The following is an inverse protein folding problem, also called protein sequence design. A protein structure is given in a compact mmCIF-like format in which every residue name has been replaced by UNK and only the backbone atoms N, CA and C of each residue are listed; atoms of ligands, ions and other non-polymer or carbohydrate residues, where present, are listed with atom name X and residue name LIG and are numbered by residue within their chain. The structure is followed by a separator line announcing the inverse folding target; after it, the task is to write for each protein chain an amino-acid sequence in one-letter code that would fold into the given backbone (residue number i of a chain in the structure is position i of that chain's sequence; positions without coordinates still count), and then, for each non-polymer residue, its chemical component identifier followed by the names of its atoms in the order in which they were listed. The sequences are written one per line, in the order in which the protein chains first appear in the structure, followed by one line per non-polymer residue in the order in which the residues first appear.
data_IF_372304608481
#
_entry.id   IF_372304608481
#
_cell.length_a   1.000
_cell.length_b   1.000
_cell.length_c   1.000
_cell.angle_alpha   90.00
_cell.angle_beta   90.00
_cell.angle_gamma   90.00
#
_symmetry.space_group_name_H-M   'P 1'
#
loop_
_entity.id
_entity.type
_entity.pdbx_description
1 polymer ?
#
# COMPACT_ATOMS: atom_id res chain seq x y z
N UNK A 1 -19.10 21.59 20.36
CA UNK A 1 -20.20 20.38 20.78
C UNK A 1 -19.51 19.11 20.93
N UNK A 2 -19.21 18.63 22.38
CA UNK A 2 -18.53 17.24 22.79
C UNK A 2 -19.45 16.38 21.74
N UNK A 3 -19.00 15.45 21.30
CA UNK A 3 -19.24 14.31 20.72
C UNK A 3 -18.97 13.49 21.67
N UNK A 4 -20.54 12.52 22.35
CA UNK A 4 -20.23 11.38 22.59
C UNK A 4 -20.12 10.24 22.33
N UNK A 5 -19.08 8.99 22.23
CA UNK A 5 -18.52 8.07 22.20
C UNK A 5 -19.41 6.98 21.94
N UNK A 6 -20.93 6.87 22.51
CA UNK A 6 -21.68 6.31 22.49
C UNK A 6 -23.06 6.13 21.76
N UNK A 7 -22.39 7.22 20.61
CA UNK A 7 -23.57 7.00 19.53
C UNK A 7 -23.72 6.21 18.37
N UNK A 8 -23.71 5.00 18.49
CA UNK A 8 -24.09 4.12 16.76
C UNK A 8 -25.26 4.92 16.23
N UNK A 9 -24.52 4.79 14.72
CA UNK A 9 -25.70 5.71 13.91
C UNK A 9 -25.99 4.16 12.99
N UNK A 10 -27.23 4.59 12.80
CA UNK A 10 -27.82 3.23 11.80
C UNK A 10 -27.41 2.89 9.76
N UNK A 11 -26.79 4.10 9.91
CA UNK A 11 -26.98 4.03 7.55
C UNK A 11 -25.78 4.98 7.95
N UNK A 12 -24.97 4.66 7.03
CA UNK A 12 -24.37 6.11 6.35
C UNK A 12 -24.61 5.85 4.64
N UNK A 13 -24.04 7.62 4.12
CA UNK A 13 -24.52 7.57 2.56
C UNK A 13 -23.76 8.65 2.01
N UNK A 14 -23.98 8.78 0.77
CA UNK A 14 -23.33 10.22 0.16
C UNK A 14 -23.99 11.60 0.43
N UNK A 15 -23.06 12.36 0.27
CA UNK A 15 -23.64 13.87 0.63
C UNK A 15 -23.55 14.55 -0.54
N UNK A 16 -24.26 15.12 -1.20
CA UNK A 16 -24.20 16.19 -2.47
C UNK A 16 -23.24 17.48 -2.05
N UNK A 17 -22.43 17.85 -0.89
CA UNK A 17 -21.62 18.89 -0.76
C UNK A 17 -20.06 18.89 -1.88
N UNK A 18 -19.99 18.03 -2.71
CA UNK A 18 -19.07 17.84 -3.97
C UNK A 18 -17.55 17.78 -3.24
N UNK A 19 -17.41 17.03 -1.86
CA UNK A 19 -16.37 16.98 -1.51
C UNK A 19 -16.13 15.56 -1.85
N UNK A 20 -14.34 14.82 -2.46
CA UNK A 20 -14.49 13.71 -2.56
C UNK A 20 -14.57 12.83 -1.63
N UNK A 21 -14.30 12.99 0.03
CA UNK A 21 -14.39 12.42 0.98
C UNK A 21 -15.84 12.16 1.84
N UNK A 22 -16.41 13.24 0.99
CA UNK A 22 -17.91 13.75 1.99
C UNK A 22 -19.07 13.14 1.51
N UNK A 23 -18.59 11.15 1.84
CA UNK A 23 -19.33 10.00 1.69
C UNK A 23 -19.92 9.86 3.38
N UNK A 24 -19.88 10.89 4.10
CA UNK A 24 -20.34 10.39 5.35
C UNK A 24 -21.42 11.14 6.04
N UNK A 25 -22.90 10.73 5.29
CA UNK A 25 -23.86 10.96 5.98
C UNK A 25 -24.41 10.32 7.24
N UNK A 26 -25.20 10.17 8.23
CA UNK A 26 -25.13 9.67 9.87
C UNK A 26 -26.27 10.01 9.61
N UNK A 27 -27.32 8.78 10.42
CA UNK A 27 -28.43 8.42 11.14
C UNK A 27 -28.34 8.68 12.69
N UNK A 28 -28.56 9.33 13.48
CA UNK A 28 -29.04 8.68 14.50
C UNK A 28 -29.92 7.84 14.78
N UNK A 29 -30.08 6.63 15.93
CA UNK A 29 -30.68 5.56 16.14
C UNK A 29 -31.79 6.22 17.09
N UNK A 30 -32.12 6.92 17.91
CA UNK A 30 -33.32 7.44 18.42
C UNK A 30 -33.89 8.31 17.34
N UNK A 31 -33.33 8.98 16.73
CA UNK A 31 -33.82 9.93 14.98
C UNK A 31 -33.54 9.24 13.78
N UNK A 32 -34.19 8.50 13.61
CA UNK A 32 -33.78 7.77 12.02
C UNK A 32 -33.85 8.49 10.94
N UNK A 33 -34.62 9.87 10.69
CA UNK A 33 -34.88 10.33 10.06
C UNK A 33 -34.12 12.02 9.68
N UNK A 34 -33.21 11.96 11.11
CA UNK A 34 -32.42 13.21 10.94
C UNK A 34 -30.89 12.56 10.83
N UNK A 35 -29.79 13.56 10.02
CA UNK A 35 -28.87 13.07 9.27
C UNK A 35 -27.49 14.21 9.39
N UNK A 36 -26.51 13.87 9.58
CA UNK A 36 -25.37 15.00 9.69
C UNK A 36 -24.61 14.82 8.54
N UNK A 37 -23.87 15.62 7.89
CA UNK A 37 -22.66 15.09 7.14
C UNK A 37 -21.84 16.27 8.16
N UNK A 38 -20.71 15.19 8.14
CA UNK A 38 -19.44 15.83 8.65
C UNK A 38 -18.13 16.74 7.65
N UNK A 39 -18.33 16.74 6.36
CA UNK A 39 -18.17 16.88 5.33
C UNK A 39 -18.09 18.29 5.49
N UNK A 40 -19.17 18.56 5.33
CA UNK A 40 -20.24 20.25 4.93
C UNK A 40 -20.31 20.41 6.40
N UNK A 41 -20.34 19.81 6.98
CA UNK A 41 -21.01 20.67 8.95
C UNK A 41 -22.39 21.05 8.67
N UNK A 42 -23.28 19.96 7.94
CA UNK A 42 -24.09 20.42 7.66
C UNK A 42 -25.42 18.99 8.52
N UNK A 43 -26.32 19.79 8.81
CA UNK A 43 -27.54 19.16 9.43
C UNK A 43 -28.76 18.93 8.63
N UNK A 44 -29.79 17.58 8.53
CA UNK A 44 -30.35 17.48 7.07
C UNK A 44 -31.72 16.77 7.97
N UNK A 45 -32.56 17.78 8.28
CA UNK A 45 -34.02 16.97 9.11
C UNK A 45 -34.64 16.36 7.89
N UNK A 46 -35.49 15.55 8.69
CA UNK A 46 -36.45 14.56 8.11
C UNK A 46 -36.89 14.77 6.75
N UNK A 47 -37.45 16.02 6.45
CA UNK A 47 -38.26 15.94 5.17
C UNK A 47 -36.95 15.68 3.84
N UNK A 48 -35.71 15.85 3.93
CA UNK A 48 -34.79 15.71 3.02
C UNK A 48 -34.46 14.53 2.91
N UNK A 49 -34.28 13.38 4.24
CA UNK A 49 -34.29 12.42 4.14
C UNK A 49 -35.36 11.48 3.54
N UNK A 50 -36.85 11.67 3.25
CA UNK A 50 -38.10 10.73 2.81
C UNK A 50 -37.34 10.08 1.90
N UNK A 51 -37.12 11.22 0.31
CA UNK A 51 -36.40 10.90 -0.48
C UNK A 51 -35.47 9.59 -0.86
N UNK A 52 -34.62 9.19 0.17
CA UNK A 52 -33.51 8.11 0.15
C UNK A 52 -34.38 7.29 1.51
N UNK A 53 -35.28 7.40 1.80
CA UNK A 53 -35.45 6.12 2.25
C UNK A 53 -36.51 5.46 1.08
N UNK A 54 -37.09 6.02 0.29
CA UNK A 54 -37.67 5.37 -0.93
C UNK A 54 -36.84 5.13 -1.91
N UNK A 55 -35.74 5.16 -1.98
CA UNK A 55 -34.97 5.26 -2.98
C UNK A 55 -34.13 3.71 -2.01
N UNK A 56 -34.22 3.87 -1.10
CA UNK A 56 -33.46 2.41 -0.28
C UNK A 56 -34.54 0.96 -0.27
N UNK A 57 -35.86 1.71 0.00
CA UNK A 57 -36.70 0.49 -0.08
C UNK A 57 -37.07 -0.05 -1.42
N UNK A 58 -36.73 1.14 -3.05
CA UNK A 58 -37.04 0.24 -3.68
C UNK A 58 -35.30 -0.64 -4.32
N UNK A 59 -34.15 -0.36 -3.38
CA UNK A 59 -33.29 -1.45 -3.21
C UNK A 59 -32.91 -2.56 -2.57
N UNK A 60 -33.82 -2.15 -1.70
CA UNK A 60 -33.68 -3.91 -0.23
C UNK A 60 -34.91 -4.52 -1.34
N UNK A 61 -36.24 -3.96 -2.15
CA UNK A 61 -36.80 -4.84 -2.63
C UNK A 61 -36.41 -5.26 -4.13
N UNK A 62 -35.38 -5.36 -4.80
CA UNK A 62 -34.58 -5.67 -5.02
C UNK A 62 -33.45 -6.76 -4.79
N UNK A 63 -33.69 -7.03 -3.61
CA UNK A 63 -32.71 -8.04 -3.06
C UNK A 63 -33.00 -9.65 -2.35
N UNK A 64 -34.56 -9.26 -2.72
CA UNK A 64 -35.98 -10.75 -2.73
C UNK A 64 -35.93 -11.96 -3.51
N UNK A 65 -34.99 -11.79 -4.37
CA UNK A 65 -34.84 -13.08 -5.19
C UNK A 65 -33.30 -14.19 -5.17
N UNK A 66 -33.02 -13.58 -3.71
CA UNK A 66 -32.13 -14.95 -3.90
C UNK A 66 -32.21 -15.93 -3.46
N UNK A 67 -31.51 -16.52 -4.56
CA UNK A 67 -31.76 -18.02 -4.88
C UNK A 67 -31.36 -19.28 -3.07
N UNK A 68 -32.38 -19.97 -2.71
CA UNK A 68 -31.81 -20.28 -1.64
C UNK A 68 -30.35 -21.69 -2.18
N UNK A 69 -29.94 -21.51 -0.70
CA UNK A 69 -28.94 -23.02 -0.94
C UNK A 69 -29.61 -24.34 -1.38
N UNK A 70 -30.42 -24.70 -1.00
CA UNK A 70 -30.61 -26.07 -1.63
C UNK A 70 -31.28 -26.20 -3.10
N UNK A 71 -31.80 -24.76 -3.90
CA UNK A 71 -31.58 -24.53 -5.24
C UNK A 71 -29.97 -24.39 -5.30
N UNK A 72 -29.38 -23.90 -5.23
CA UNK A 72 -27.99 -23.68 -5.59
C UNK A 72 -27.25 -25.01 -5.65
N UNK A 73 -27.77 -25.69 -4.87
CA UNK A 73 -26.86 -27.17 -4.86
C UNK A 73 -27.36 -28.25 -6.05
N UNK A 74 -28.47 -27.76 -6.50
CA UNK A 74 -29.48 -28.65 -7.67
C UNK A 74 -28.76 -28.07 -8.90
N UNK A 75 -27.76 -26.59 -9.39
CA UNK A 75 -27.70 -26.01 -10.49
C UNK A 75 -25.95 -27.32 -10.53
N UNK A 76 -26.48 -27.20 -11.77
CA UNK A 76 -25.35 -27.74 -12.63
C UNK A 76 -23.65 -27.37 -12.33
N UNK A 77 -22.71 -28.43 -12.51
CA UNK A 77 -21.13 -27.79 -12.57
C UNK A 77 -20.70 -28.23 -14.15
N UNK A 78 -20.84 -26.98 -14.82
CA UNK A 78 -19.95 -26.30 -15.69
C UNK A 78 -18.54 -26.21 -16.17
N UNK A 79 -17.61 -26.07 -17.08
CA UNK A 79 -16.51 -25.43 -17.04
C UNK A 79 -17.03 -24.28 -17.40
N UNK A 80 -15.90 -23.26 -17.24
CA UNK A 80 -16.04 -21.78 -17.77
C UNK A 80 -14.87 -21.58 -18.73
N UNK A 81 -15.54 -21.72 -20.32
CA UNK A 81 -15.09 -21.48 -21.33
C UNK A 81 -14.42 -20.19 -21.75
N UNK A 82 -15.06 -18.87 -21.38
CA UNK A 82 -14.71 -17.90 -21.46
C UNK A 82 -13.43 -17.52 -20.69
N UNK A 83 -13.06 -18.18 -19.32
CA UNK A 83 -12.12 -18.38 -18.42
C UNK A 83 -11.12 -19.51 -18.98
N UNK A 84 -11.08 -19.95 -19.59
CA UNK A 84 -10.51 -21.56 -20.19
C UNK A 84 -10.26 -22.26 -18.91
N UNK A 85 -11.29 -22.62 -17.84
CA UNK A 85 -11.33 -23.45 -17.03
C UNK A 85 -11.98 -24.46 -17.25
N UNK A 86 -11.87 -25.82 -17.23
CA UNK A 86 -12.44 -27.25 -17.10
C UNK A 86 -13.54 -27.04 -16.58
N UNK A 87 -14.10 -28.54 -16.74
CA UNK A 87 -15.26 -28.51 -15.91
C UNK A 87 -14.76 -29.57 -14.65
N UNK A 88 -13.72 -30.21 -14.74
CA UNK A 88 -13.38 -31.09 -14.35
C UNK A 88 -12.39 -30.20 -12.93
N UNK A 89 -12.21 -28.83 -13.14
CA UNK A 89 -11.73 -28.20 -11.67
C UNK A 89 -12.80 -27.32 -11.46
N UNK A 90 -13.84 -27.18 -11.64
CA UNK A 90 -15.43 -26.73 -11.17
C UNK A 90 -15.91 -27.54 -10.69
N UNK A 91 -15.30 -29.27 -11.08
CA UNK A 91 -15.94 -30.48 -10.28
C UNK A 91 -15.22 -30.59 -8.83
N UNK A 92 -13.86 -30.62 -8.50
CA UNK A 92 -13.18 -30.43 -7.65
C UNK A 92 -13.61 -29.27 -6.51
N UNK A 93 -13.53 -27.91 -6.97
CA UNK A 93 -14.38 -27.07 -5.86
C UNK A 93 -15.81 -26.67 -6.26
N UNK A 94 -16.07 -27.91 -6.80
CA UNK A 94 -17.34 -27.85 -6.25
C UNK A 94 -18.08 -26.71 -6.78
N UNK A 95 -17.88 -25.56 -8.23
CA UNK A 95 -18.22 -24.63 -8.21
C UNK A 95 -19.40 -24.91 -9.49
N UNK A 96 -20.60 -23.92 -9.31
CA UNK A 96 -22.00 -24.53 -9.78
C UNK A 96 -22.19 -23.08 -10.61
N UNK A 97 -23.36 -23.08 -11.59
CA UNK A 97 -23.28 -22.01 -12.28
C UNK A 97 -24.63 -22.11 -12.74
N UNK A 98 -25.46 -20.69 -13.20
CA UNK A 98 -26.43 -20.67 -13.57
C UNK A 98 -26.39 -20.22 -15.01
N UNK A 99 -27.43 -20.36 -15.78
CA UNK A 99 -27.35 -20.50 -17.83
C UNK A 99 -28.62 -19.28 -17.82
N UNK A 100 -28.34 -18.89 -18.70
CA UNK A 100 -29.23 -18.04 -19.36
C UNK A 100 -30.74 -18.64 -20.37
N UNK A 101 -31.69 -18.46 -19.77
CA UNK A 101 -33.46 -19.42 -20.15
C UNK A 101 -33.30 -18.82 -21.63
N UNK A 102 -32.81 -18.44 -22.38
CA UNK A 102 -32.89 -17.99 -23.64
C UNK A 102 -32.34 -18.65 -24.54
N UNK A 103 -30.91 -19.22 -24.24
CA UNK A 103 -30.56 -20.34 -24.60
C UNK A 103 -29.83 -21.81 -24.38
N UNK A 104 -29.98 -21.44 -22.94
CA UNK A 104 -29.32 -22.55 -21.80
C UNK A 104 -27.87 -22.90 -21.83
N UNK A 105 -26.96 -22.40 -22.17
CA UNK A 105 -25.53 -22.25 -22.41
C UNK A 105 -24.91 -21.15 -21.56
N UNK A 106 -25.10 -19.99 -22.25
CA UNK A 106 -24.39 -18.83 -21.77
C UNK A 106 -24.42 -18.45 -19.93
N UNK A 107 -23.73 -18.83 -19.62
CA UNK A 107 -23.08 -18.68 -17.82
C UNK A 107 -23.56 -17.27 -17.50
N UNK A 108 -24.93 -17.44 -16.51
CA UNK A 108 -24.90 -15.87 -16.23
C UNK A 108 -24.54 -15.64 -14.69
N UNK A 109 -24.30 -16.89 -13.89
CA UNK A 109 -23.55 -16.25 -12.90
C UNK A 109 -22.84 -17.78 -12.35
N UNK A 110 -21.64 -17.81 -11.79
CA UNK A 110 -21.29 -18.85 -10.70
C UNK A 110 -21.47 -18.42 -9.27
N UNK A 111 -21.41 -19.71 -8.71
CA UNK A 111 -21.71 -20.03 -7.46
C UNK A 111 -20.62 -20.43 -6.37
N UNK A 112 -19.57 -20.41 -5.97
CA UNK A 112 -18.58 -20.60 -5.11
C UNK A 112 -18.62 -21.04 -3.55
N UNK A 113 -18.92 -22.23 -3.27
CA UNK A 113 -18.80 -22.63 -2.21
C UNK A 113 -18.19 -21.88 -0.97
N UNK A 114 -18.98 -21.69 0.30
CA UNK A 114 -17.98 -20.97 1.38
C UNK A 114 -18.35 -22.17 2.45
N UNK A 115 -16.90 -22.39 3.33
CA UNK A 115 -17.51 -23.58 4.37
C UNK A 115 -17.14 -23.16 5.81
N UNK A 116 -17.07 -23.48 6.82
CA UNK A 116 -16.63 -23.16 8.30
C UNK A 116 -16.38 -24.49 8.41
N UNK A 117 -14.63 -24.75 8.85
CA UNK A 117 -14.39 -25.58 9.62
C UNK A 117 -14.89 -27.39 8.62
N UNK A 118 -14.61 -27.02 7.09
CA UNK A 118 -15.46 -27.80 6.12
C UNK A 118 -16.70 -28.04 6.08
N UNK A 119 -17.83 -27.47 6.83
CA UNK A 119 -19.26 -27.42 6.60
C UNK A 119 -19.52 -26.03 5.38
N UNK A 120 -20.30 -26.46 4.59
CA UNK A 120 -20.78 -25.35 3.59
C UNK A 120 -21.63 -24.82 4.48
N UNK A 121 -21.51 -23.01 4.58
CA UNK A 121 -21.89 -22.54 5.20
C UNK A 121 -22.90 -21.53 4.40
N UNK A 122 -22.76 -21.38 3.21
CA UNK A 122 -23.33 -20.36 1.96
C UNK A 122 -21.96 -20.49 0.27
N UNK A 123 -22.53 -19.52 -0.56
CA UNK A 123 -22.11 -19.44 -1.21
C UNK A 123 -22.14 -17.99 -1.92
N UNK A 124 -20.32 -17.90 -2.43
CA UNK A 124 -20.57 -16.15 -3.07
C UNK A 124 -20.99 -16.71 -4.60
N UNK A 125 -22.09 -15.85 -4.72
CA UNK A 125 -22.91 -15.59 -6.73
C UNK A 125 -21.21 -14.37 -6.74
N UNK A 126 -21.36 -14.67 -8.02
CA UNK A 126 -20.71 -13.85 -8.87
C UNK A 126 -21.44 -13.32 -10.33
N UNK A 127 -22.03 -12.42 -10.48
CA UNK A 127 -23.03 -12.22 -12.10
C UNK A 127 -21.52 -12.11 -12.71
N UNK A 128 -21.83 -12.59 -13.98
CA UNK A 128 -20.84 -12.64 -15.16
C UNK A 128 -20.58 -11.53 -15.89
N UNK A 129 -22.17 -10.86 -16.04
CA UNK A 129 -22.51 -9.90 -16.94
C UNK A 129 -22.03 -8.17 -16.04
N UNK A 130 -22.73 -7.93 -14.96
CA UNK A 130 -21.86 -6.89 -14.24
C UNK A 130 -20.92 -6.66 -13.45
N UNK A 131 -20.81 -7.78 -12.85
CA UNK A 131 -19.45 -8.68 -11.98
C UNK A 131 -19.94 -8.39 -10.83
N UNK A 132 -20.79 -7.92 -10.32
CA UNK A 132 -21.52 -7.55 -8.85
C UNK A 132 -21.28 -9.25 -8.11
N UNK A 133 -20.82 -9.34 -7.06
CA UNK A 133 -20.60 -10.40 -5.80
C UNK A 133 -22.24 -10.37 -4.81
N UNK A 134 -22.43 -10.92 -4.77
CA UNK A 134 -23.39 -11.77 -3.56
C UNK A 134 -23.17 -12.98 -2.64
N UNK A 135 -23.54 -12.38 -1.34
CA UNK A 135 -23.32 -13.35 -0.45
C UNK A 135 -24.62 -14.17 -0.14
N UNK A 136 -24.62 -15.28 -0.14
CA UNK A 136 -26.04 -15.80 0.08
C UNK A 136 -25.36 -17.71 1.14
N UNK A 137 -26.40 -17.34 2.16
CA UNK A 137 -26.45 -18.49 3.06
C UNK A 137 -25.46 -17.41 4.42
N UNK A 138 -25.98 -18.16 5.66
CA UNK A 138 -25.37 -17.62 6.94
C UNK A 138 -23.39 -17.83 6.65
N UNK A 139 -23.02 -17.06 6.59
CA UNK A 139 -21.26 -16.53 6.34
C UNK A 139 -21.08 -15.97 7.25
N UNK A 140 -21.44 -15.79 8.53
CA UNK A 140 -21.06 -15.61 9.81
C UNK A 140 -20.25 -16.59 9.93
N UNK A 141 -19.05 -15.46 10.93
CA UNK A 141 -17.98 -16.39 11.87
C UNK A 141 -16.28 -16.23 10.83
N UNK A 142 -15.05 -16.89 11.23
CA UNK A 142 -14.26 -17.22 10.61
C UNK A 142 -14.75 -18.07 9.39
N UNK A 143 -14.64 -18.06 8.17
CA UNK A 143 -14.56 -18.71 7.13
C UNK A 143 -13.53 -19.18 6.59
N UNK A 144 -13.68 -20.99 6.50
CA UNK A 144 -11.96 -21.08 5.34
C UNK A 144 -11.73 -20.31 4.57
N UNK A 145 -10.50 -20.64 3.87
CA UNK A 145 -9.70 -20.01 2.83
C UNK A 145 -11.16 -21.08 1.46
N UNK A 146 -10.65 -20.40 0.78
CA UNK A 146 -12.31 -21.12 -0.25
C UNK A 146 -10.73 -22.18 -0.97
N UNK A 147 -11.82 -23.49 -1.02
CA UNK A 147 -11.19 -24.41 -1.26
C UNK A 147 -10.16 -25.30 -0.37
N UNK A 148 -10.03 -24.78 0.50
CA UNK A 148 -9.35 -25.79 1.69
C UNK A 148 -9.95 -26.91 2.01
N UNK A 149 -11.35 -26.99 1.92
CA UNK A 149 -11.90 -28.60 1.51
C UNK A 149 -10.73 -29.39 0.84
N UNK A 150 -10.60 -28.85 -0.45
CA UNK A 150 -10.09 -29.90 -1.32
C UNK A 150 -8.52 -29.97 -1.16
N UNK A 151 -7.95 -28.75 -0.68
CA UNK A 151 -6.14 -28.78 -0.84
C UNK A 151 -6.25 -29.50 0.37
N UNK A 152 -6.44 -29.73 1.47
CA UNK A 152 -6.53 -30.53 2.34
C UNK A 152 -6.31 -32.22 2.13
N UNK A 153 -7.11 -32.55 0.94
CA UNK A 153 -6.29 -34.09 0.59
C UNK A 153 -6.01 -34.04 -0.26
N UNK A 154 -5.35 -32.94 -1.30
CA UNK A 154 -3.92 -32.96 -1.61
C UNK A 154 -2.43 -33.15 -0.61
N UNK A 155 -1.73 -34.05 -1.61
CA UNK A 155 -0.53 -34.50 -1.06
C UNK A 155 0.74 -33.57 -1.20
N UNK A 156 0.67 -32.11 -1.81
CA UNK A 156 1.44 -31.65 -1.87
C UNK A 156 1.66 -30.93 -1.35
N UNK A 157 3.33 -30.37 -1.14
CA UNK A 157 3.62 -29.27 0.16
C UNK A 157 4.04 -28.14 0.08
N UNK A 158 3.60 -27.85 -0.95
CA UNK A 158 3.21 -26.31 -1.37
C UNK A 158 1.92 -26.21 -1.40
N UNK A 159 1.29 -24.90 -0.87
CA UNK A 159 0.53 -24.09 -0.84
C UNK A 159 0.21 -23.03 -1.73
N UNK A 160 -0.63 -23.01 -2.64
CA UNK A 160 -0.80 -21.53 -3.30
C UNK A 160 -1.66 -21.17 -3.03
N UNK A 161 -2.03 -19.85 -2.46
CA UNK A 161 -2.74 -18.35 -2.22
C UNK A 161 -3.07 -17.54 -2.90
N UNK A 162 -4.39 -17.30 -3.84
CA UNK A 162 -4.49 -16.18 -4.76
C UNK A 162 -5.68 -15.09 -3.95
N UNK A 163 -5.54 -14.47 -4.59
CA UNK A 163 -6.77 -13.18 -4.15
C UNK A 163 -7.93 -13.41 -4.48
N UNK A 164 -8.10 -13.93 -5.78
CA UNK A 164 -9.47 -14.23 -6.46
C UNK A 164 -10.12 -15.82 -6.24
N UNK A 165 -11.46 -16.06 -6.27
CA UNK A 165 -11.61 -17.56 -6.90
C UNK A 165 -11.48 -18.30 -8.15
N UNK A 166 -11.50 -17.29 -9.12
CA UNK A 166 -11.20 -17.99 -10.47
C UNK A 166 -10.16 -17.40 -10.81
N UNK A 167 -8.96 -16.80 -10.00
CA UNK A 167 -7.69 -16.90 -10.55
C UNK A 167 -7.22 -18.06 -9.91
N UNK A 168 -7.75 -19.00 -8.69
CA UNK A 168 -7.36 -20.41 -7.45
C UNK A 168 -7.87 -21.50 -8.85
N UNK A 169 -9.12 -21.29 -9.48
CA UNK A 169 -9.36 -22.63 -10.30
C UNK A 169 -8.09 -22.35 -11.84
N UNK A 170 -7.87 -20.67 -12.30
CA UNK A 170 -7.35 -20.58 -13.40
C UNK A 170 -5.57 -21.08 -13.34
N UNK A 171 -5.27 -20.46 -11.75
CA UNK A 171 -3.82 -21.12 -11.15
C UNK A 171 -3.90 -22.99 -10.98
N UNK A 172 -5.05 -23.47 -10.49
CA UNK A 172 -5.23 -24.86 -10.71
C UNK A 172 -5.09 -25.63 -12.03
N UNK A 173 -5.75 -24.99 -13.36
CA UNK A 173 -5.64 -25.32 -14.60
C UNK A 173 -4.21 -25.18 -14.77
N UNK A 174 -3.54 -24.07 -14.70
CA UNK A 174 -2.62 -23.99 -15.78
C UNK A 174 -1.26 -24.83 -15.03
N UNK A 175 -1.23 -25.29 -13.14
CA UNK A 175 -0.46 -26.12 -12.71
C UNK A 175 -0.65 -27.63 -13.21
N UNK A 176 -1.91 -28.02 -13.16
CA UNK A 176 -2.03 -29.32 -13.55
C UNK A 176 -2.01 -29.81 -15.01
N UNK A 177 -2.32 -28.58 -16.08
CA UNK A 177 -1.65 -28.97 -17.59
C UNK A 177 0.18 -29.14 -18.16
N UNK A 178 0.58 -28.16 -16.88
CA UNK A 178 1.75 -28.02 -17.08
C UNK A 178 3.29 -28.87 -16.33
N UNK A 179 2.03 -29.64 -15.36
CA UNK A 179 3.20 -30.85 -14.94
C UNK A 179 3.20 -31.66 -15.46
N UNK A 180 4.82 -32.19 -15.26
CA UNK A 180 5.25 -33.10 -16.15
C UNK A 180 3.97 -34.79 -15.95
N UNK A 181 4.17 -35.86 -16.70
CA UNK A 181 3.10 -36.99 -16.47
C UNK A 181 3.50 -37.71 -15.53
N UNK A 182 4.69 -38.11 -15.07
CA UNK A 182 5.57 -38.59 -13.69
C UNK A 182 5.04 -38.17 -12.36
N UNK A 183 4.56 -36.25 -12.32
CA UNK A 183 4.11 -35.30 -11.51
C UNK A 183 2.41 -35.20 -11.28
N UNK A 184 1.97 -35.91 -11.81
CA UNK A 184 0.45 -35.75 -12.38
C UNK A 184 -0.44 -36.48 -10.89
N UNK A 185 -0.04 -36.93 -10.47
CA UNK A 185 -0.89 -37.91 -9.08
C UNK A 185 -0.38 -36.58 -7.95
N UNK A 186 0.22 -36.07 -8.17
CA UNK A 186 0.20 -35.29 -6.99
C UNK A 186 -0.26 -34.01 -7.44
N UNK A 187 -1.54 -33.71 -7.07
CA UNK A 187 -2.45 -32.74 -7.01
C UNK A 187 -2.03 -31.40 -6.01
N UNK A 188 -1.80 -30.53 -6.99
CA UNK A 188 -1.70 -29.12 -6.55
C UNK A 188 -2.78 -28.62 -5.43
N UNK A 189 -2.59 -27.94 -4.01
CA UNK A 189 -3.30 -27.76 -3.17
C UNK A 189 -3.41 -25.74 -3.61
N UNK A 190 -4.38 -25.53 -4.07
CA UNK A 190 -4.60 -24.18 -4.21
C UNK A 190 -5.86 -23.68 -3.62
N UNK A 191 -5.72 -22.66 -3.09
CA UNK A 191 -6.76 -21.75 -2.12
C UNK A 191 -6.96 -20.69 -2.84
N UNK A 192 -8.12 -19.77 -2.22
CA UNK A 192 -8.20 -18.43 -2.52
C UNK A 192 -8.59 -17.87 -0.88
N UNK A 193 -8.19 -16.24 -0.88
CA UNK A 193 -8.78 -15.16 0.06
C UNK A 193 -10.36 -15.48 0.08
N UNK A 194 -10.86 -15.26 1.23
CA UNK A 194 -12.50 -15.46 1.67
C UNK A 194 -13.20 -13.86 1.20
N UNK A 195 -12.38 -12.66 0.74
CA UNK A 195 -13.07 -11.31 0.37
C UNK A 195 -11.75 -10.64 0.01
N UNK A 196 -10.86 -10.73 -1.05
CA UNK A 196 -9.95 -10.46 -1.58
C UNK A 196 -9.23 -10.10 -0.81
N UNK A 197 -8.52 -9.19 -1.66
CA UNK A 197 -7.25 -8.68 -0.30
C UNK A 197 -7.19 -7.99 1.17
N UNK A 198 -8.76 -7.21 1.27
CA UNK A 198 -9.01 -6.48 2.21
C UNK A 198 -8.91 -7.53 3.42
N UNK A 199 -9.34 -8.62 3.22
CA UNK A 199 -9.26 -10.28 4.52
C UNK A 199 -8.02 -10.84 4.18
N UNK A 200 -6.87 -10.91 3.45
CA UNK A 200 -5.94 -11.33 3.89
C UNK A 200 -5.31 -11.61 4.98
N UNK A 201 -4.87 -10.56 5.50
CA UNK A 201 -4.07 -10.85 6.73
C UNK A 201 -4.72 -12.12 8.07
N UNK A 202 -6.25 -11.82 7.65
CA UNK A 202 -7.10 -11.74 8.66
C UNK A 202 -7.36 -13.75 8.22
N UNK A 203 -7.58 -13.73 7.05
CA UNK A 203 -8.21 -14.80 6.63
C UNK A 203 -6.76 -15.90 6.86
N UNK A 204 -5.24 -15.68 7.02
CA UNK A 204 -4.17 -16.53 7.19
C UNK A 204 -4.27 -16.68 8.60
N UNK A 205 -4.38 -15.23 9.60
CA UNK A 205 -4.25 -15.89 11.06
C UNK A 205 -5.44 -17.11 10.88
N UNK A 206 -6.49 -16.69 10.68
CA UNK A 206 -7.83 -17.81 11.01
C UNK A 206 -7.47 -18.72 10.59
N UNK A 207 -6.52 -19.33 9.29
CA UNK A 207 -6.29 -20.69 9.08
C UNK A 207 -4.74 -21.01 9.39
N UNK A 208 -4.34 -20.59 10.02
CA UNK A 208 -2.75 -20.68 10.79
C UNK A 208 -2.53 -22.22 10.88
N UNK A 209 -3.13 -22.77 11.18
CA UNK A 209 -2.73 -24.55 11.47
C UNK A 209 -3.06 -25.39 10.09
N UNK A 210 -3.64 -24.84 9.06
CA UNK A 210 -3.79 -25.04 8.24
C UNK A 210 -2.72 -24.75 7.08
N UNK A 211 -2.23 -23.64 7.15
CA UNK A 211 -0.90 -22.82 6.42
C UNK A 211 0.12 -23.82 7.07
N UNK A 212 0.55 -24.49 8.50
CA UNK A 212 1.53 -24.93 8.77
C UNK A 212 1.92 -26.43 8.42
N UNK A 213 0.53 -27.16 8.07
CA UNK A 213 1.40 -28.18 7.08
C UNK A 213 2.00 -28.15 5.59
N UNK A 214 2.41 -27.06 5.34
CA UNK A 214 3.05 -26.58 4.19
C UNK A 214 4.19 -26.35 4.70
N UNK A 215 5.28 -27.03 3.16
CA UNK A 215 6.58 -26.59 3.67
C UNK A 215 6.78 -25.18 3.46
N UNK A 216 5.84 -24.92 2.46
CA UNK A 216 6.29 -23.60 1.07
C UNK A 216 4.52 -23.17 1.00
N UNK A 217 4.54 -21.80 1.20
CA UNK A 217 3.41 -20.78 1.12
C UNK A 217 3.64 -20.04 -0.35
N UNK A 218 2.90 -20.12 -1.00
CA UNK A 218 3.34 -18.80 -2.49
C UNK A 218 1.69 -18.06 -2.61
N UNK A 219 1.98 -16.66 -1.99
CA UNK A 219 1.10 -15.54 -2.45
C UNK A 219 1.18 -15.64 -4.37
N UNK A 220 0.01 -15.52 -4.46
CA UNK A 220 -0.07 -15.25 -6.02
C UNK A 220 -1.41 -14.37 -5.86
N UNK A 221 -0.83 -12.79 -5.69
CA UNK A 221 -2.43 -12.24 -5.40
C UNK A 221 -1.97 -11.47 -7.25
N UNK A 222 -3.18 -10.21 -7.07
CA UNK A 222 -2.61 -9.53 -7.96
C UNK A 222 -1.95 -8.66 -8.26
N UNK A 223 -1.46 -8.19 -9.42
CA UNK A 223 -0.20 -7.34 -9.85
C UNK A 223 -0.19 -6.16 -9.62
N UNK A 224 -1.89 -5.72 -9.28
CA UNK A 224 -2.29 -4.11 -9.21
C UNK A 224 -2.04 -3.53 -7.70
N UNK A 225 -2.41 -2.25 -7.05
CA UNK A 225 -1.61 -1.74 -6.23
C UNK A 225 -2.40 -2.10 -4.70
N UNK A 226 -3.90 -2.37 -4.52
CA UNK A 226 -4.20 -3.27 -3.57
C UNK A 226 -3.90 -4.25 -3.38
N UNK A 227 -3.33 -5.71 -4.45
CA UNK A 227 -3.10 -6.67 -3.94
C UNK A 227 -1.34 -6.57 -3.77
N UNK A 228 -0.83 -5.73 -4.31
CA UNK A 228 0.20 -5.77 -3.90
C UNK A 228 0.79 -5.18 -2.49
N UNK A 229 -0.04 -3.95 -2.25
CA UNK A 229 0.04 -3.50 -0.29
C UNK A 229 -0.46 -4.74 0.62
N UNK A 230 -1.59 -5.55 -0.07
CA UNK A 230 -1.89 -6.63 1.03
C UNK A 230 -0.56 -7.65 0.83
N UNK A 231 -0.27 -8.23 0.00
CA UNK A 231 1.44 -9.24 0.29
C UNK A 231 2.34 -8.60 1.12
N UNK A 232 2.62 -7.20 1.15
CA UNK A 232 3.24 -6.47 2.60
C UNK A 232 3.24 -7.03 3.45
N UNK A 233 1.32 -6.63 3.93
CA UNK A 233 1.16 -6.70 5.06
C UNK A 233 0.82 -8.07 5.77
N UNK A 234 0.58 -8.85 4.77
CA UNK A 234 0.69 -10.65 5.22
C UNK A 234 2.16 -10.69 5.21
N UNK A 235 3.26 -10.42 4.43
CA UNK A 235 4.87 -10.83 4.76
C UNK A 235 5.08 -10.28 5.86
N UNK A 236 4.67 -9.33 6.94
CA UNK A 236 4.97 -8.71 8.51
C UNK A 236 4.38 -9.90 8.99
N UNK A 237 3.54 -10.51 9.02
CA UNK A 237 3.01 -11.67 9.48
C UNK A 237 3.52 -12.79 9.36
N UNK A 238 3.78 -13.24 8.29
CA UNK A 238 3.93 -14.63 7.65
C UNK A 238 5.55 -14.44 6.66
N UNK A 239 6.60 -13.86 7.67
CA UNK A 239 7.60 -13.50 6.05
C UNK A 239 8.52 -14.53 5.14
N UNK A 240 7.92 -15.69 5.63
CA UNK A 240 8.58 -17.04 5.10
C UNK A 240 7.76 -17.23 3.99
N UNK A 241 6.80 -16.58 3.36
CA UNK A 241 5.82 -16.59 2.50
C UNK A 241 6.82 -16.44 1.48
N UNK A 242 6.28 -17.29 0.49
CA UNK A 242 7.25 -16.92 -0.92
C UNK A 242 6.27 -16.14 -1.74
N UNK A 243 6.23 -15.05 -2.65
CA UNK A 243 5.77 -14.36 -3.77
C UNK A 243 6.13 -15.00 -4.88
N UNK A 244 4.57 -15.10 -5.75
CA UNK A 244 5.05 -14.92 -7.58
C UNK A 244 4.53 -13.46 -8.06
N UNK A 245 5.57 -13.32 -8.77
CA UNK A 245 5.31 -12.04 -9.88
C UNK A 245 5.08 -12.17 -11.13
N UNK A 246 3.86 -11.86 -11.79
CA UNK A 246 2.81 -12.51 -12.54
C UNK A 246 3.11 -10.77 -13.70
N UNK A 247 3.68 -11.16 -14.82
CA UNK A 247 3.91 -10.48 -15.90
C UNK A 247 2.58 -10.15 -16.21
N UNK A 248 0.92 -10.28 -16.10
CA UNK A 248 -0.16 -10.03 -15.88
C UNK A 248 -0.84 -9.53 -14.79
N UNK A 249 -1.97 -8.89 -14.84
CA UNK A 249 -2.84 -8.50 -13.61
C UNK A 249 -2.71 -9.38 -12.86
N UNK A 250 -3.54 -10.97 -12.90
CA UNK A 250 -3.58 -12.12 -11.80
C UNK A 250 -3.93 -13.20 -13.30
N UNK A 251 -3.87 -14.28 -12.21
CA UNK A 251 -3.62 -15.99 -12.37
C UNK A 251 -4.82 -15.72 -13.77
N UNK A 252 -5.97 -15.39 -13.76
CA UNK A 252 -7.02 -15.50 -14.77
C UNK A 252 -6.78 -14.89 -16.06
N UNK A 253 -6.08 -13.72 -16.03
CA UNK A 253 -5.56 -13.16 -17.37
C UNK A 253 -4.55 -14.04 -17.64
N UNK A 254 -3.52 -14.28 -17.25
CA UNK A 254 -2.26 -15.54 -17.69
C UNK A 254 -3.12 -16.74 -18.47
N UNK A 255 -3.99 -16.93 -18.05
CA UNK A 255 -4.88 -18.84 -18.44
C UNK A 255 -5.51 -18.01 -19.79
N UNK A 256 -5.98 -16.76 -19.69
CA UNK A 256 -7.23 -16.57 -20.84
C UNK A 256 -6.13 -15.99 -21.96
N UNK A 257 -5.11 -15.46 -21.99
CA UNK A 257 -4.20 -14.83 -22.82
C UNK A 257 -3.19 -16.12 -23.64
N UNK A 258 -3.48 -17.66 -22.51
CA UNK A 258 -2.68 -18.75 -23.32
C UNK A 258 -1.64 -18.76 -23.02
N UNK A 259 -0.97 -18.29 -21.72
CA UNK A 259 0.14 -17.78 -21.19
C UNK A 259 0.66 -18.83 -20.02
N UNK A 260 -0.21 -19.79 -20.05
CA UNK A 260 -0.02 -21.09 -18.84
C UNK A 260 1.07 -21.61 -18.40
N UNK A 261 2.10 -21.77 -19.45
CA UNK A 261 3.81 -22.37 -18.80
C UNK A 261 4.19 -21.38 -18.08
N UNK A 262 4.41 -19.94 -18.63
CA UNK A 262 4.67 -19.37 -17.97
C UNK A 262 4.29 -18.60 -16.51
N UNK A 263 2.80 -18.94 -16.42
CA UNK A 263 2.13 -18.77 -15.19
C UNK A 263 3.13 -19.51 -14.25
N UNK A 264 3.00 -20.97 -14.83
CA UNK A 264 3.71 -22.10 -14.01
C UNK A 264 5.01 -22.15 -13.44
N UNK A 265 5.66 -21.38 -14.61
CA UNK A 265 7.01 -21.35 -13.81
C UNK A 265 7.24 -19.79 -13.12
N UNK A 266 6.44 -19.17 -13.09
CA UNK A 266 6.67 -17.74 -12.14
C UNK A 266 6.19 -18.04 -10.71
N UNK A 267 4.97 -18.91 -10.87
CA UNK A 267 4.44 -19.37 -9.52
C UNK A 267 5.51 -20.52 -8.84
N UNK A 268 5.70 -21.55 -9.41
CA UNK A 268 6.08 -22.83 -9.26
C UNK A 268 7.69 -23.18 -8.62
N UNK A 269 8.40 -21.90 -9.53
CA UNK A 269 9.95 -21.92 -9.68
C UNK A 269 10.32 -20.92 -9.33
N UNK A 270 9.87 -19.54 -9.93
CA UNK A 270 10.30 -18.41 -9.63
C UNK A 270 9.85 -17.50 -8.37
N UNK A 271 8.68 -18.14 -7.54
CA UNK A 271 8.35 -17.63 -6.83
C UNK A 271 9.56 -17.45 -5.45
N UNK A 272 9.96 -16.28 -4.82
CA UNK A 272 11.08 -16.63 -3.77
C UNK A 272 10.17 -15.31 -2.72
N UNK A 273 10.84 -16.28 -1.07
CA UNK A 273 10.64 -15.06 -0.48
C UNK A 273 11.23 -13.55 -0.88
N UNK A 274 10.25 -12.66 -0.44
CA UNK A 274 10.50 -11.22 -0.52
C UNK A 274 11.01 -11.29 1.13
N UNK A 275 12.48 -10.36 0.62
CA UNK A 275 13.37 -9.56 2.21
C UNK A 275 12.57 -8.54 2.64
N UNK A 276 12.03 -8.62 3.93
CA UNK A 276 11.33 -6.98 3.79
C UNK A 276 12.75 -6.77 5.30
N UNK A 277 13.56 -7.20 5.44
CA UNK A 277 14.72 -6.38 6.44
C UNK A 277 15.91 -5.67 6.37
N UNK A 278 16.10 -4.71 6.45
CA UNK A 278 17.45 -3.88 6.24
C UNK A 278 18.22 -4.95 6.23
N UNK A 279 18.42 -6.36 6.57
CA UNK A 279 19.23 -7.16 6.22
C UNK A 279 19.97 -7.65 4.99
N UNK A 280 20.78 -6.89 4.49
CA UNK A 280 21.94 -7.66 3.24
C UNK A 280 22.52 -8.46 3.44
N UNK A 281 22.20 -9.45 2.27
CA UNK A 281 23.23 -11.14 2.22
C UNK A 281 24.55 -9.96 1.20
N UNK A 282 26.00 -10.92 1.66
CA UNK A 282 27.00 -10.09 1.05
C UNK A 282 26.75 -11.11 -0.41
N UNK A 283 26.40 -9.96 -1.31
CA UNK A 283 26.61 -10.63 -2.90
C UNK A 283 27.84 -10.02 -3.31
N UNK A 284 28.34 -10.83 -4.62
CA UNK A 284 29.02 -10.43 -5.75
C UNK A 284 29.04 -9.19 -6.37
N UNK A 285 27.57 -8.71 -6.43
CA UNK A 285 27.35 -7.05 -6.39
C UNK A 285 27.64 -6.18 -5.52
N UNK A 286 26.76 -6.69 -4.37
CA UNK A 286 27.70 -5.85 -3.42
C UNK A 286 29.36 -5.54 -2.63
N UNK A 287 29.75 -6.80 -3.08
CA UNK A 287 31.44 -7.03 -3.05
C UNK A 287 31.55 -6.40 -3.66
N UNK A 288 31.66 -5.97 -5.29
CA UNK A 288 31.60 -5.08 -5.86
C UNK A 288 31.37 -3.28 -5.93
N UNK A 289 30.81 -3.18 -5.30
CA UNK A 289 30.10 -2.03 -4.83
C UNK A 289 31.23 -1.39 -3.78
N UNK A 290 31.24 -2.63 -3.04
CA UNK A 290 32.14 -2.05 -1.59
C UNK A 290 33.68 -2.01 -2.14
N UNK A 291 34.15 -2.15 -3.17
CA UNK A 291 35.73 -2.01 -3.88
C UNK A 291 35.87 -1.29 -4.70
N UNK A 292 34.64 0.23 -4.40
CA UNK A 292 34.54 1.13 -4.83
C UNK A 292 35.37 1.89 -3.93
N UNK A 293 36.60 2.75 -4.05
CA UNK A 293 37.67 3.37 -3.28
C UNK A 293 36.78 4.80 -2.82
N UNK A 294 36.27 5.07 -1.55
CA UNK A 294 36.19 6.24 -0.97
C UNK A 294 36.78 7.83 -1.72
N UNK A 295 35.85 8.44 -2.02
CA UNK A 295 35.85 10.32 -2.47
C UNK A 295 36.47 10.59 -1.33
N UNK A 296 37.16 11.40 -1.26
CA UNK A 296 36.98 13.13 -0.88
C UNK A 296 36.14 13.87 -0.80
N UNK A 297 35.18 14.28 0.49
CA UNK A 297 34.02 14.78 0.07
C UNK A 297 34.63 16.43 -0.32
N UNK A 298 33.42 17.07 0.27
CA UNK A 298 33.93 18.56 -0.35
C UNK A 298 34.42 19.45 1.25
N UNK A 299 35.40 20.13 0.55
CA UNK A 299 36.64 20.90 1.47
C UNK A 299 35.57 21.52 2.33
N UNK A 300 35.90 22.04 3.46
CA UNK A 300 35.74 22.58 4.45
C UNK A 300 36.59 24.05 4.13
N UNK A 301 35.96 25.23 5.05
CA UNK A 301 37.39 26.23 5.04
C UNK A 301 38.56 25.77 6.42
N UNK A 302 38.68 24.75 6.69
CA UNK A 302 39.43 24.35 7.52
C UNK A 302 40.15 22.82 7.23
N UNK A 303 41.47 23.02 6.69
CA UNK A 303 42.82 22.35 6.04
C UNK A 303 42.45 20.95 7.07
N UNK A 304 42.98 21.42 8.20
CA UNK A 304 42.79 20.60 9.06
C UNK A 304 42.04 19.73 9.89
N UNK A 305 40.83 20.22 10.01
CA UNK A 305 39.54 18.94 9.69
C UNK A 305 39.18 18.43 8.23
N UNK A 306 39.71 18.49 7.73
CA UNK A 306 39.49 18.42 6.19
C UNK A 306 40.30 16.49 6.04
N UNK A 307 42.00 17.25 7.10
CA UNK A 307 42.63 15.86 7.05
C UNK A 307 41.94 15.11 8.31
N UNK A 308 41.49 15.43 8.71
CA UNK A 308 40.51 14.51 10.16
C UNK A 308 39.61 13.42 9.35
N UNK A 309 38.65 14.31 8.94
CA UNK A 309 36.93 13.51 8.54
C UNK A 309 36.77 13.64 6.86
N UNK A 310 38.13 13.75 6.27
CA UNK A 310 38.19 13.57 4.88
C UNK A 310 37.10 14.62 3.97
N UNK A 311 36.66 15.70 4.92
CA UNK A 311 35.81 16.50 3.76
C UNK A 311 34.52 16.15 4.55
N UNK A 312 33.45 16.88 4.09
CA UNK A 312 31.90 16.79 3.98
C UNK A 312 31.27 15.43 2.91
N UNK A 313 31.30 14.45 3.25
CA UNK A 313 31.20 13.35 2.93
C UNK A 313 29.40 13.07 2.62
N UNK A 314 29.07 12.49 1.26
CA UNK A 314 27.60 12.51 1.40
C UNK A 314 27.08 11.46 2.08
N UNK A 315 25.65 11.05 2.49
CA UNK A 315 24.94 10.23 3.52
C UNK A 315 25.85 10.40 5.09
N UNK A 316 26.28 11.42 5.29
CA UNK A 316 27.37 11.31 6.68
C UNK A 316 26.04 12.35 7.62
N UNK A 317 26.14 12.20 8.84
CA UNK A 317 25.95 12.90 10.13
C UNK A 317 27.07 13.65 10.08
N UNK A 318 26.97 15.01 10.78
CA UNK A 318 28.33 15.45 11.35
C UNK A 318 27.62 16.55 12.45
N UNK A 319 27.81 16.27 13.69
CA UNK A 319 27.37 16.90 15.52
C UNK A 319 28.72 17.47 15.61
N UNK A 320 28.14 19.10 15.42
CA UNK A 320 28.94 19.82 16.01
C UNK A 320 28.60 20.45 17.52
N UNK A 321 29.48 19.89 18.80
CA UNK A 321 29.49 20.34 20.20
C UNK A 321 30.12 21.64 20.58
N UNK A 322 29.71 22.59 21.42
CA UNK A 322 30.31 23.54 21.76
C UNK A 322 29.77 23.95 23.06
N UNK A 323 30.62 24.37 23.99
CA UNK A 323 30.03 25.42 24.97
C UNK A 323 29.29 27.07 24.28
N UNK A 324 27.98 26.83 25.76
CA UNK A 324 27.72 28.59 25.26
C UNK A 324 28.87 29.30 24.80
N UNK A 325 28.58 30.36 23.97
CA UNK A 325 29.45 31.68 23.06
C UNK A 325 30.56 31.50 23.24
N UNK A 326 31.16 29.83 22.74
CA UNK A 326 32.37 29.77 21.90
C UNK A 326 32.40 29.83 20.72
N UNK A 327 31.34 30.56 20.25
CA UNK A 327 31.48 31.21 18.38
C UNK A 327 30.97 29.44 17.48
N UNK A 328 29.93 28.95 17.96
CA UNK A 328 29.08 27.98 17.12
C UNK A 328 28.55 28.06 16.07
N UNK A 329 27.68 29.42 15.90
CA UNK A 329 26.61 30.32 15.12
C UNK A 329 27.55 30.66 14.32
N UNK A 330 29.33 31.07 14.47
CA UNK A 330 29.89 31.88 13.71
C UNK A 330 30.68 30.98 12.91
N UNK A 331 31.14 29.92 13.28
CA UNK A 331 31.61 27.90 12.79
C UNK A 331 30.60 27.56 11.70
N UNK A 332 29.71 27.38 12.08
CA UNK A 332 28.44 27.44 11.68
C UNK A 332 28.33 28.07 9.98
N UNK A 333 27.83 29.88 10.28
CA UNK A 333 27.91 30.55 8.99
C UNK A 333 29.13 30.31 8.42
N UNK A 334 30.28 30.33 8.87
CA UNK A 334 31.52 30.36 7.70
C UNK A 334 31.53 29.19 6.77
N UNK A 335 31.10 27.94 7.77
CA UNK A 335 30.97 26.77 6.57
C UNK A 335 29.94 26.92 5.67
N UNK A 336 28.82 27.23 6.06
CA UNK A 336 27.81 27.45 5.13
C UNK A 336 28.21 28.28 3.61
N UNK A 337 28.64 30.01 4.30
CA UNK A 337 29.30 30.83 3.08
C UNK A 337 30.41 29.85 2.84
N UNK A 338 31.67 28.91 3.12
CA UNK A 338 32.39 28.23 2.41
C UNK A 338 31.41 27.47 1.18
N UNK A 339 31.01 26.92 1.57
CA UNK A 339 30.00 25.79 1.20
C UNK A 339 29.62 26.55 -0.76
N UNK A 340 28.79 27.47 -0.56
CA UNK A 340 27.59 28.27 -0.77
C UNK A 340 28.67 29.02 -2.09
N UNK A 341 29.91 29.46 -1.74
CA UNK A 341 30.10 30.21 -2.56
C UNK A 341 32.00 29.40 -3.22
N UNK A 342 32.17 28.85 -2.75
CA UNK A 342 33.85 27.94 -2.91
C UNK A 342 33.30 26.40 -4.12
N UNK A 343 32.05 25.94 -3.47
CA UNK A 343 31.70 24.77 -4.10
C UNK A 343 30.13 25.00 -4.81
N UNK A 344 30.00 26.26 -4.71
CA UNK A 344 28.97 26.37 -5.77
C UNK A 344 27.68 25.25 -5.36
N UNK A 345 27.14 25.02 -4.03
CA UNK A 345 26.26 24.24 -3.73
C UNK A 345 25.31 24.67 -2.57
N UNK A 346 23.76 24.07 -3.32
CA UNK A 346 23.30 25.11 -2.38
C UNK A 346 23.23 24.50 -0.80
N UNK A 347 22.61 25.21 -0.08
CA UNK A 347 22.68 24.59 1.69
C UNK A 347 21.15 25.17 2.13
N UNK A 348 20.57 24.27 2.58
CA UNK A 348 19.74 24.35 3.61
C UNK A 348 19.76 24.94 5.04
N UNK A 349 19.67 25.83 5.44
CA UNK A 349 19.95 26.06 7.08
C UNK A 349 18.41 26.17 8.08
N UNK A 350 18.39 25.25 8.92
CA UNK A 350 17.37 25.10 9.82
C UNK A 350 17.45 25.58 11.04
N UNK A 351 17.66 27.16 11.48
CA UNK A 351 17.76 28.25 12.49
C UNK A 351 16.73 27.87 13.44
N UNK A 352 16.71 27.26 14.54
CA UNK A 352 15.43 27.65 15.50
C UNK A 352 16.13 28.35 16.53
N UNK A 353 16.55 29.20 16.75
CA UNK A 353 17.02 30.57 17.50
C UNK A 353 17.34 31.62 17.06
N UNK A 354 18.05 31.60 15.46
CA UNK A 354 17.90 33.22 14.91
C UNK A 354 16.94 33.18 13.71
N UNK A 355 16.39 34.44 13.85
CA UNK A 355 15.51 34.76 12.95
C UNK A 355 16.11 34.91 11.45
N UNK A 356 15.71 34.25 10.33
CA UNK A 356 16.42 33.90 9.11
C UNK A 356 17.05 35.11 8.57
N UNK A 357 16.60 36.34 8.33
CA UNK A 357 16.77 37.63 8.09
C UNK A 357 18.45 37.86 8.55
N UNK A 358 18.66 37.74 10.29
CA UNK A 358 19.55 37.67 11.10
C UNK A 358 21.00 36.92 10.44
N UNK A 359 20.33 35.68 10.17
CA UNK A 359 21.24 34.29 10.27
C UNK A 359 22.13 34.89 8.06
N UNK A 360 21.07 35.73 7.49
CA UNK A 360 21.38 35.82 5.93
C UNK A 360 22.11 37.41 6.51
N UNK A 361 21.92 38.06 6.86
CA UNK A 361 23.12 39.29 7.29
C UNK A 361 24.35 38.70 7.76
N UNK A 362 24.44 38.09 8.58
CA UNK A 362 25.77 37.25 9.00
C UNK A 362 26.43 36.62 8.18
N UNK A 363 25.35 36.12 6.67
CA UNK A 363 26.73 35.53 5.91
C UNK A 363 26.82 35.98 4.85
N UNK A 364 26.00 37.57 4.68
CA UNK A 364 26.68 38.68 3.73
C UNK A 364 27.37 39.36 4.06
N UNK A 365 27.86 39.41 5.73
CA UNK A 365 28.69 40.56 6.17
C UNK A 365 30.19 39.60 6.17
N UNK A 366 30.18 38.46 5.63
CA UNK A 366 31.17 37.63 5.35
C UNK A 366 32.15 38.15 4.02
N UNK A 367 30.75 37.89 2.88
CA UNK A 367 31.33 37.98 1.85
C UNK A 367 31.60 39.27 1.22
N UNK A 368 30.85 40.24 2.18
CA UNK A 368 31.34 41.98 2.17
C UNK A 368 32.29 42.29 2.98
N UNK A 369 32.88 41.64 4.05
CA UNK A 369 34.34 41.73 4.72
C UNK A 369 33.43 42.99 5.90
N UNK A 370 32.16 43.32 6.18
CA UNK A 370 31.57 44.51 7.02
C UNK A 370 30.36 43.94 7.77
N UNK A 371 30.81 44.13 8.90
CA UNK A 371 29.02 44.11 9.82
C UNK A 371 27.95 44.58 9.72
N UNK A 372 27.18 44.00 8.89
CA UNK A 372 26.12 44.54 8.72
C UNK A 372 24.84 43.97 9.59
N UNK A 373 25.02 43.60 10.66
CA UNK A 373 24.37 43.71 12.38
C UNK A 373 24.38 45.16 13.35
N UNK A 374 25.43 45.68 12.74
CA UNK A 374 25.98 46.88 13.68
C UNK A 374 25.21 48.17 12.78
N UNK A 375 24.42 49.15 13.78
CA UNK A 375 23.63 49.77 13.35
C UNK A 375 24.54 51.08 13.80
N UNK A 376 25.98 51.58 12.60
CA UNK A 376 26.41 52.52 12.44
C UNK A 376 25.96 53.68 11.08
N UNK A 377 27.27 54.53 11.17
CA UNK A 377 26.48 55.54 9.96
C UNK A 377 27.30 55.11 8.80
N UNK A 378 28.34 53.77 8.60
CA UNK A 378 28.84 53.64 7.45
C UNK A 378 28.06 51.96 7.02
N UNK A 379 26.67 51.76 7.59
CA UNK A 379 25.56 51.47 6.82
C UNK A 379 25.71 51.25 5.46
N UNK A 380 26.09 50.40 4.45
CA UNK A 380 25.86 50.73 3.26
C UNK A 380 25.19 49.29 2.40
N UNK A 381 23.69 49.84 2.01
CA UNK A 381 22.53 49.28 1.70
C UNK A 381 23.10 48.31 0.11
N UNK A 382 23.81 48.99 -0.44
CA UNK A 382 24.23 48.70 -1.84
C UNK A 382 24.96 47.88 -1.87
N UNK A 383 26.23 47.93 -0.74
CA UNK A 383 27.10 46.76 -0.54
C UNK A 383 26.47 45.44 -0.42
N UNK A 384 25.83 45.82 0.82
CA UNK A 384 24.86 44.52 1.43
C UNK A 384 23.39 43.87 0.22
N UNK A 385 23.22 44.41 -0.58
CA UNK A 385 22.52 43.97 -1.72
C UNK A 385 22.82 43.35 -2.39
N UNK A 386 24.70 43.53 -2.98
CA UNK A 386 25.25 42.67 -3.93
C UNK A 386 25.31 42.12 -3.43
N UNK A 387 25.95 41.86 -1.83
CA UNK A 387 26.29 40.69 -1.31
C UNK A 387 25.63 39.57 -1.04
N UNK A 388 23.94 40.23 -0.80
CA UNK A 388 23.04 39.02 -0.87
C UNK A 388 22.48 38.49 -2.41
N UNK A 389 22.59 39.28 -3.21
CA UNK A 389 22.76 38.47 -4.76
C UNK A 389 23.39 37.46 -5.34
N UNK A 390 24.85 37.66 -4.41
CA UNK A 390 25.52 36.17 -4.51
C UNK A 390 25.03 34.62 -4.13
N UNK A 391 23.56 35.12 -2.90
CA UNK A 391 23.51 33.98 -2.56
C UNK A 391 21.86 33.78 -3.08
N UNK A 392 21.24 33.71 -3.96
CA UNK A 392 19.87 33.77 -4.93
C UNK A 392 19.99 32.36 -5.20
N UNK A 393 19.43 31.72 -5.32
CA UNK A 393 19.57 29.76 -5.54
C UNK A 393 20.73 29.24 -5.17
N UNK A 394 21.12 29.89 -3.79
CA UNK A 394 22.45 28.97 -2.66
C UNK A 394 21.93 28.78 -1.80
N UNK A 395 20.75 29.42 -1.27
CA UNK A 395 21.00 29.64 0.52
C UNK A 395 19.51 29.64 0.78
N UNK A 396 19.13 28.73 1.23
CA UNK A 396 17.33 28.66 1.77
C UNK A 396 17.77 28.33 3.31
N UNK A 397 16.61 29.15 3.65
CA UNK A 397 16.44 29.45 4.96
C UNK A 397 14.85 28.83 5.37
N UNK A 398 15.61 28.37 6.67
CA UNK A 398 13.64 28.04 7.38
C UNK A 398 12.87 29.43 7.89
N UNK A 399 11.67 29.63 7.60
CA UNK A 399 11.31 31.24 8.38
C UNK A 399 10.57 30.68 9.39
N UNK A 400 11.25 29.92 10.34
CA UNK A 400 10.30 29.94 11.78
C UNK A 400 11.41 29.49 12.83
N UNK A 401 11.23 30.45 13.73
CA UNK A 401 12.17 30.40 14.92
C UNK A 401 11.04 29.77 16.36
N UNK A 402 11.67 28.67 17.51
CA UNK A 402 11.58 28.58 18.26
C UNK A 402 11.43 26.71 18.08
N UNK A 403 10.74 26.06 19.21
CA UNK A 403 10.53 24.50 18.93
C UNK A 403 9.58 23.96 18.45
N UNK A 404 9.77 22.39 17.55
CA UNK A 404 9.12 22.40 15.97
C UNK A 404 9.51 20.72 16.68
N UNK A 405 8.38 20.14 16.05
CA UNK A 405 8.35 19.05 15.67
C UNK A 405 9.21 18.37 15.19
N UNK A 406 10.10 17.56 15.31
CA UNK A 406 11.06 16.46 14.43
C UNK A 406 10.17 16.52 12.67
N UNK A 407 8.96 15.55 12.69
CA UNK A 407 8.19 15.58 11.51
C UNK A 407 8.10 16.93 10.50
N UNK A 408 8.13 17.80 11.18
CA UNK A 408 7.78 18.87 10.30
C UNK A 408 9.53 19.50 9.44
N UNK A 409 10.27 19.66 10.31
CA UNK A 409 11.39 19.87 9.92
C UNK A 409 12.09 18.62 8.61
N UNK A 410 11.34 17.46 9.00
CA UNK A 410 12.02 16.58 7.93
C UNK A 410 11.37 17.24 6.70
N UNK A 411 9.40 17.09 6.89
CA UNK A 411 9.19 17.44 5.66
C UNK A 411 9.45 18.56 5.16
N UNK A 412 10.22 19.58 5.59
CA UNK A 412 10.93 20.96 4.62
C UNK A 412 11.94 20.61 4.43
N UNK A 413 12.65 19.84 4.83
CA UNK A 413 14.03 19.26 4.59
C UNK A 413 13.80 18.65 2.95
N UNK A 414 12.72 17.64 2.62
CA UNK A 414 12.42 16.72 1.71
C UNK A 414 11.73 17.97 0.62
N UNK A 415 10.79 18.94 1.07
CA UNK A 415 9.93 19.74 0.01
C UNK A 415 11.16 20.78 -0.74
N UNK A 416 12.63 21.14 0.00
CA UNK A 416 13.97 21.42 -0.36
C UNK A 416 14.55 20.56 -1.64
N UNK A 417 14.48 19.41 -1.22
CA UNK A 417 14.97 18.17 -2.06
C UNK A 417 14.47 17.93 -3.49
N UNK A 418 13.41 18.71 -3.31
CA UNK A 418 12.53 18.49 -4.58
C UNK A 418 13.01 19.71 -5.40
N UNK A 419 13.36 21.06 -4.79
CA UNK A 419 13.80 22.33 -5.90
C UNK A 419 15.10 22.09 -6.03
N UNK A 420 15.63 21.06 -5.88
CA UNK A 420 17.24 21.25 -6.39
C UNK A 420 17.07 20.44 -7.59
#
# INVERSE_FOLDING_TARGET
MQFDEEKTYLYKTSCDCGSSDAKQWFAYPNKPNDSYCFSCNTFFPPEKNALWQSSNSLKQNKVNNTMKLDDIKKLPIRGIPDRKITKEVCELYRVRVSVSESDGETITNIYSPDTVSGNLVGYEQKQVKDKQFLSIGDRKGNLDLWGKSYASKCAGQKLYITEGRLDALSLYEAIVQQTPDKFKHLKPSVVSLTKGCTSAVKDLINNRVFLENYKEVILCFDMDEPGQSAVKEVLKVFPLCKVAKLPLKDCSDMLMQGRKKELYEEVVWRSSVQRQGEVVEVTDELIQQALVRPKMGLTTCWSSLDKLTYGLRPHTIIVFGSYPKAGKSEWKNQLIYHISQHHNRPVGVYDLEVHPIKTLKQIASKEAKTNFLKPDNNYDDRLLATALDKFKGKLYLYDRTGSRDWLDIKACIIEQHLLD
#
